data_IF_543924395818
#
_entry.id   IF_543924395818
#
_cell.length_a   1.000
_cell.length_b   1.000
_cell.length_c   1.000
_cell.angle_alpha   90.00
_cell.angle_beta   90.00
_cell.angle_gamma   90.00
#
_symmetry.space_group_name_H-M   'P 1'
#
loop_
_entity.id
_entity.type
_entity.pdbx_description
1 polymer ?
#
# COMPACT_ATOMS: atom_id res chain seq x y z
N UNK A 1 26.88 -32.01 3.78
CA UNK A 1 25.64 -32.31 4.10
C UNK A 1 24.90 -30.95 2.82
N UNK A 2 24.36 -31.91 2.07
CA UNK A 2 23.78 -30.97 0.59
C UNK A 2 22.71 -30.21 1.05
N UNK A 3 22.60 -28.83 0.63
CA UNK A 3 21.69 -27.94 0.93
C UNK A 3 21.04 -27.76 -0.33
N UNK A 4 20.09 -28.44 -0.41
CA UNK A 4 19.03 -28.76 -1.59
C UNK A 4 18.17 -27.22 -1.17
N UNK A 5 18.58 -26.40 -2.73
CA UNK A 5 17.64 -25.20 -2.00
C UNK A 5 16.28 -25.37 -2.87
N UNK A 6 15.56 -24.76 -1.98
CA UNK A 6 13.99 -24.87 -1.84
C UNK A 6 13.60 -24.46 -3.34
N UNK A 7 12.61 -25.43 -3.73
CA UNK A 7 12.23 -24.87 -5.75
C UNK A 7 11.16 -23.68 -5.40
N UNK A 8 11.65 -22.64 -5.63
CA UNK A 8 10.67 -21.76 -6.14
C UNK A 8 10.00 -21.69 -7.15
N UNK A 9 8.42 -21.98 -7.25
CA UNK A 9 7.59 -21.68 -8.38
C UNK A 9 8.42 -20.36 -8.87
N UNK A 10 9.21 -20.50 -10.37
CA UNK A 10 9.10 -19.55 -11.11
C UNK A 10 7.94 -19.60 -11.97
N UNK A 11 7.22 -18.40 -12.54
CA UNK A 11 6.35 -18.09 -13.24
C UNK A 11 6.93 -17.17 -14.66
N UNK A 12 7.31 -17.59 -15.87
CA UNK A 12 7.81 -17.10 -16.59
C UNK A 12 6.34 -16.28 -17.70
N UNK A 13 5.80 -15.23 -17.07
CA UNK A 13 5.12 -14.72 -18.35
C UNK A 13 5.71 -14.23 -19.23
N UNK A 14 5.98 -14.90 -20.68
CA UNK A 14 5.85 -14.74 -21.88
C UNK A 14 4.85 -14.46 -22.54
N UNK A 15 5.10 -13.42 -23.63
CA UNK A 15 3.69 -13.45 -24.65
C UNK A 15 2.86 -14.89 -24.77
N UNK A 16 1.72 -14.59 -24.41
CA UNK A 16 0.57 -15.14 -25.20
C UNK A 16 0.75 -16.75 -24.90
N UNK A 17 1.04 -17.79 -23.63
CA UNK A 17 0.24 -18.64 -23.25
C UNK A 17 0.32 -19.06 -21.93
N UNK A 18 -0.49 -18.18 -21.10
CA UNK A 18 -1.12 -19.01 -19.94
C UNK A 18 -0.69 -20.46 -19.56
N UNK A 19 -0.08 -20.99 -19.25
CA UNK A 19 -0.83 -22.52 -18.25
C UNK A 19 -0.42 -21.98 -17.28
N UNK A 20 -1.56 -21.94 -16.63
CA UNK A 20 -1.69 -21.60 -15.06
C UNK A 20 -0.92 -22.87 -14.33
N UNK A 21 0.32 -22.72 -13.30
CA UNK A 21 0.77 -23.68 -12.22
C UNK A 21 -0.60 -24.56 -12.15
N UNK A 22 -0.59 -25.71 -12.14
CA UNK A 22 -1.89 -26.42 -11.35
C UNK A 22 -1.63 -26.51 -9.89
N UNK A 23 -1.90 -25.93 -8.73
CA UNK A 23 -1.84 -26.35 -7.62
C UNK A 23 -1.63 -25.20 -6.63
N UNK A 24 -2.58 -25.14 -6.34
CA UNK A 24 -2.91 -24.32 -4.76
C UNK A 24 -3.86 -23.44 -4.97
N UNK A 25 -5.24 -23.74 -4.17
CA UNK A 25 -6.60 -23.21 -3.96
C UNK A 25 -5.76 -21.85 -3.00
N UNK A 26 -5.47 -20.65 -3.80
CA UNK A 26 -5.15 -19.60 -2.82
C UNK A 26 -6.96 -18.73 -2.79
N UNK A 27 -7.49 -19.90 -2.30
CA UNK A 27 -9.41 -19.28 -1.83
C UNK A 27 -9.02 -18.07 -1.02
N UNK A 28 -8.61 -17.08 -1.45
CA UNK A 28 -8.52 -15.70 -0.64
C UNK A 28 -8.19 -14.66 -0.80
N UNK A 29 -8.34 -13.55 -0.58
CA UNK A 29 -7.49 -12.27 -0.28
C UNK A 29 -5.98 -11.91 -0.84
N UNK A 30 -5.64 -12.42 -2.30
CA UNK A 30 -4.30 -12.43 -2.20
C UNK A 30 -2.82 -11.26 -2.60
N UNK A 31 -2.40 -10.50 -1.72
CA UNK A 31 -1.82 -9.70 -1.46
C UNK A 31 -0.40 -9.73 -2.61
N UNK A 32 -0.19 -8.63 -3.65
CA UNK A 32 0.96 -8.78 -4.99
C UNK A 32 1.53 -7.56 -4.38
N UNK A 33 2.68 -7.96 -3.89
CA UNK A 33 4.03 -6.95 -3.59
C UNK A 33 5.03 -6.75 -4.65
N UNK A 34 5.03 -5.85 -5.96
CA UNK A 34 6.03 -5.79 -6.32
C UNK A 34 7.30 -5.00 -6.31
N UNK A 35 8.64 -5.65 -6.30
CA UNK A 35 9.67 -5.51 -5.69
C UNK A 35 10.78 -4.88 -6.48
N UNK A 36 10.41 -3.68 -7.03
CA UNK A 36 10.58 -2.93 -8.28
C UNK A 36 11.86 -1.80 -7.76
N UNK A 37 12.62 -2.11 -6.66
CA UNK A 37 13.39 -0.57 -6.17
C UNK A 37 14.30 -1.57 -5.28
N UNK A 38 16.09 -0.78 -5.37
CA UNK A 38 16.53 -1.41 -4.49
C UNK A 38 16.58 -0.31 -3.36
N UNK A 39 15.93 0.54 -3.01
CA UNK A 39 15.92 1.34 -1.58
C UNK A 39 15.52 0.83 -0.79
N UNK A 40 16.74 0.43 0.01
CA UNK A 40 15.88 -0.17 1.21
C UNK A 40 15.02 0.11 2.35
N UNK A 41 14.20 1.68 2.82
CA UNK A 41 13.54 2.07 3.00
C UNK A 41 12.28 1.68 2.65
N UNK A 42 12.68 2.15 1.03
CA UNK A 42 10.92 1.88 0.42
C UNK A 42 10.38 0.39 0.37
N UNK A 43 11.41 -0.43 0.27
CA UNK A 43 10.85 -2.16 0.46
C UNK A 43 10.65 -2.05 1.94
N UNK A 44 11.29 -1.83 3.09
CA UNK A 44 10.81 -2.16 4.68
C UNK A 44 9.64 -1.45 4.31
N UNK A 45 9.42 -0.39 3.84
CA UNK A 45 7.83 0.01 4.16
C UNK A 45 6.74 -0.85 3.71
N UNK A 46 7.21 -1.08 2.40
CA UNK A 46 6.03 -1.68 1.94
C UNK A 46 6.06 -3.43 2.33
N UNK A 47 6.93 -3.73 2.78
CA UNK A 47 6.60 -5.32 3.24
C UNK A 47 6.02 -4.91 4.80
N UNK A 48 6.37 -4.04 5.70
CA UNK A 48 5.78 -4.06 6.50
C UNK A 48 4.46 -3.56 6.74
N UNK A 49 3.67 -3.17 5.49
CA UNK A 49 2.36 -3.13 5.28
C UNK A 49 2.14 -4.01 4.65
N UNK A 50 2.44 -4.89 3.68
CA UNK A 50 2.10 -6.20 3.42
C UNK A 50 1.72 -7.07 4.33
N UNK A 51 2.48 -7.48 5.50
CA UNK A 51 2.40 -8.34 6.33
C UNK A 51 1.08 -7.82 7.11
N UNK A 52 0.95 -6.39 7.39
CA UNK A 52 -0.29 -6.39 8.32
C UNK A 52 -1.22 -6.90 7.35
N UNK A 53 -1.26 -6.39 6.25
CA UNK A 53 -2.50 -6.55 5.40
C UNK A 53 -2.67 -8.33 5.12
N UNK A 54 -1.83 -9.29 5.49
CA UNK A 54 -1.77 -10.29 5.17
C UNK A 54 -2.45 -11.35 6.10
N UNK A 55 -3.65 -12.02 5.66
CA UNK A 55 -3.98 -12.94 6.72
C UNK A 55 -3.41 -14.22 6.62
N UNK A 56 -3.51 -15.11 7.64
CA UNK A 56 -2.61 -16.06 8.81
C UNK A 56 -2.33 -17.34 7.50
N UNK A 57 -3.39 -17.40 6.39
CA UNK A 57 -3.38 -18.53 5.56
C UNK A 57 -2.88 -18.15 4.15
N UNK A 58 -3.01 -16.56 3.93
CA UNK A 58 -2.37 -16.67 2.70
C UNK A 58 -0.78 -15.91 2.29
N UNK A 59 -0.31 -16.38 1.42
CA UNK A 59 0.59 -16.28 0.47
C UNK A 59 0.99 -14.93 0.36
N UNK A 60 2.29 -14.14 -0.01
CA UNK A 60 2.30 -13.51 -0.39
C UNK A 60 3.12 -13.64 -1.96
N UNK A 61 2.27 -12.80 -2.90
CA UNK A 61 2.95 -13.37 -4.58
C UNK A 61 4.12 -11.56 -4.79
N UNK A 62 5.10 -12.28 -4.60
CA UNK A 62 6.02 -11.24 -5.35
C UNK A 62 6.40 -11.09 -6.50
N UNK A 63 6.50 -9.33 -7.65
CA UNK A 63 6.78 -9.59 -8.67
C UNK A 63 8.12 -8.84 -8.64
N UNK A 64 9.29 -9.86 -8.81
CA UNK A 64 10.37 -8.81 -9.88
C UNK A 64 10.53 -9.00 -11.45
N UNK A 65 11.37 -7.93 -11.20
CA UNK A 65 12.23 -7.35 -12.27
C UNK A 65 13.39 -7.80 -12.95
N UNK A 66 13.45 -8.87 -13.74
CA UNK A 66 14.08 -9.84 -14.32
C UNK A 66 15.54 -8.79 -15.19
N UNK A 67 16.47 -8.37 -14.82
CA UNK A 67 17.22 -8.47 -15.41
C UNK A 67 18.34 -7.83 -16.52
N UNK A 68 18.37 -9.18 -16.97
CA UNK A 68 18.63 -9.64 -18.57
C UNK A 68 17.70 -8.93 -19.81
N UNK A 69 16.59 -8.39 -20.02
CA UNK A 69 15.69 -7.92 -20.29
C UNK A 69 16.34 -6.83 -20.60
N UNK A 70 16.01 -6.02 -22.20
CA UNK A 70 16.28 -4.76 -22.49
C UNK A 70 16.18 -3.91 -21.85
N UNK A 71 16.30 -2.56 -21.34
CA UNK A 71 16.01 -1.09 -20.60
C UNK A 71 14.33 -1.33 -21.01
N UNK A 72 13.91 -1.03 -20.00
CA UNK A 72 12.11 -1.03 -19.98
C UNK A 72 11.93 0.13 -20.07
N UNK A 73 10.58 0.59 -20.74
CA UNK A 73 10.58 2.18 -20.46
C UNK A 73 10.80 2.84 -18.85
N UNK A 74 10.74 1.97 -18.02
CA UNK A 74 10.72 2.14 -16.96
C UNK A 74 12.15 2.00 -15.89
N UNK A 75 13.26 2.06 -16.85
CA UNK A 75 14.65 2.13 -16.44
C UNK A 75 14.88 0.61 -16.01
N UNK A 76 15.87 0.17 -15.99
CA UNK A 76 17.02 -0.59 -16.34
C UNK A 76 16.19 -1.51 -15.11
N UNK A 77 16.09 -2.86 -15.56
CA UNK A 77 15.92 -4.21 -14.42
C UNK A 77 17.17 -4.09 -12.82
N UNK A 78 16.43 -4.71 -12.01
CA UNK A 78 17.38 -5.37 -10.59
C UNK A 78 18.30 -5.93 -11.09
N UNK A 79 19.77 -6.26 -11.19
CA UNK A 79 20.75 -6.98 -10.52
C UNK A 79 20.54 -8.41 -10.03
N UNK A 80 20.66 -9.53 -10.64
CA UNK A 80 20.56 -10.85 -9.53
C UNK A 80 20.26 -10.88 -8.22
N UNK A 81 22.08 -9.96 -8.04
CA UNK A 81 22.20 -10.13 -6.90
C UNK A 81 21.26 -9.48 -6.10
N UNK A 82 20.79 -8.30 -6.13
CA UNK A 82 19.92 -7.38 -5.33
C UNK A 82 18.59 -7.93 -5.55
N UNK A 83 18.04 -8.42 -6.73
CA UNK A 83 16.69 -9.21 -6.36
C UNK A 83 16.65 -10.57 -5.52
N UNK A 84 17.78 -10.82 -5.19
CA UNK A 84 17.87 -11.92 -4.51
C UNK A 84 17.97 -11.50 -3.01
N UNK A 85 18.67 -10.76 -2.72
CA UNK A 85 18.48 -9.83 -1.51
C UNK A 85 17.00 -8.67 -1.37
N UNK A 86 16.40 -8.64 -2.18
CA UNK A 86 15.10 -8.10 -1.96
C UNK A 86 14.34 -9.60 -1.79
N UNK A 87 14.08 -10.47 -2.30
CA UNK A 87 13.51 -11.94 -2.12
C UNK A 87 13.67 -11.85 -0.31
N UNK A 88 15.34 -12.41 -0.25
CA UNK A 88 15.42 -12.65 1.60
C UNK A 88 14.91 -11.66 2.40
N UNK A 89 14.73 -10.61 1.67
CA UNK A 89 14.57 -9.37 2.82
C UNK A 89 12.76 -9.68 3.29
N UNK A 90 12.53 -9.85 1.84
CA UNK A 90 10.99 -9.93 2.18
C UNK A 90 10.51 -11.53 2.77
N UNK A 91 11.38 -12.57 2.77
CA UNK A 91 11.09 -13.73 3.49
C UNK A 91 11.35 -13.48 5.12
N UNK A 92 12.51 -12.56 5.39
CA UNK A 92 12.34 -12.13 6.86
C UNK A 92 11.65 -11.43 7.30
N UNK A 93 11.14 -10.46 6.81
CA UNK A 93 9.66 -9.35 7.02
C UNK A 93 8.42 -9.87 6.97
N UNK A 94 8.32 -10.80 5.94
CA UNK A 94 6.74 -11.42 5.90
C UNK A 94 7.39 -13.35 6.03
N UNK A 95 7.82 -13.79 7.48
CA UNK A 95 7.91 -14.90 7.77
C UNK A 95 7.16 -16.33 7.69
N UNK A 96 6.79 -16.84 6.65
CA UNK A 96 6.00 -17.64 6.36
C UNK A 96 6.36 -19.82 6.25
N UNK A 97 5.25 -20.01 6.16
CA UNK A 97 5.33 -21.72 6.37
C UNK A 97 6.17 -22.40 4.51
N UNK A 98 5.63 -21.30 3.78
CA UNK A 98 5.49 -22.01 2.15
C UNK A 98 6.36 -21.20 1.50
N UNK A 99 6.70 -21.73 0.37
CA UNK A 99 7.67 -20.70 -0.66
C UNK A 99 6.96 -19.48 -0.93
N UNK A 100 7.53 -18.24 -1.12
CA UNK A 100 6.44 -17.54 -1.34
C UNK A 100 6.13 -17.71 -2.93
N UNK A 101 4.92 -17.30 -3.91
CA UNK A 101 5.06 -16.41 -5.20
C UNK A 101 5.54 -15.99 -5.91
N UNK A 102 6.31 -16.37 -6.89
CA UNK A 102 7.65 -15.55 -7.22
C UNK A 102 7.48 -15.53 -8.93
N UNK A 103 6.55 -14.38 -8.99
CA UNK A 103 6.66 -13.81 -11.02
C UNK A 103 8.04 -12.62 -11.14
N UNK A 104 8.39 -13.37 -12.49
CA UNK A 104 9.00 -12.61 -13.64
C UNK A 104 8.36 -11.98 -14.63
N UNK A 105 7.93 -10.83 -15.07
CA UNK A 105 7.74 -10.61 -15.69
C UNK A 105 8.41 -8.95 -16.57
N UNK A 106 8.70 -9.67 -18.00
CA UNK A 106 9.29 -8.48 -18.98
C UNK A 106 8.76 -6.94 -19.30
N UNK A 107 7.60 -6.87 -19.00
CA UNK A 107 6.60 -5.96 -19.33
C UNK A 107 5.97 -5.30 -17.91
N UNK A 108 6.84 -4.62 -17.05
CA UNK A 108 6.18 -4.45 -15.88
C UNK A 108 4.78 -4.22 -15.55
N UNK A 109 4.41 -3.09 -16.63
CA UNK A 109 3.12 -2.43 -16.19
C UNK A 109 1.79 -3.72 -16.33
N UNK A 110 2.15 -4.30 -17.90
CA UNK A 110 1.06 -5.32 -18.28
C UNK A 110 1.64 -6.26 -17.73
N UNK A 111 2.84 -6.77 -17.24
CA UNK A 111 2.74 -8.13 -16.74
C UNK A 111 2.19 -8.19 -15.24
N UNK A 112 2.46 -6.64 -14.28
CA UNK A 112 1.41 -6.65 -13.01
C UNK A 112 0.14 -6.95 -13.13
N UNK A 113 -0.26 -6.14 -14.17
CA UNK A 113 -2.11 -5.73 -14.10
C UNK A 113 -2.24 -7.50 -14.78
N UNK A 114 -1.73 -7.96 -15.59
CA UNK A 114 -2.03 -9.70 -15.98
C UNK A 114 -1.83 -10.40 -14.33
N UNK A 115 -0.70 -10.41 -13.50
CA UNK A 115 -0.64 -11.05 -12.49
C UNK A 115 -1.68 -10.95 -11.74
N UNK A 116 -2.04 -9.83 -11.39
CA UNK A 116 -3.57 -9.08 -11.09
C UNK A 116 -4.53 -9.88 -10.99
N UNK A 117 -4.81 -9.90 -12.66
CA UNK A 117 -6.22 -10.84 -12.93
C UNK A 117 -6.18 -12.32 -12.73
N UNK A 118 -4.73 -12.65 -13.17
CA UNK A 118 -4.79 -14.35 -12.94
C UNK A 118 -4.79 -14.93 -11.69
N UNK A 119 -4.24 -14.09 -10.93
CA UNK A 119 -4.15 -14.82 -9.28
C UNK A 119 -5.05 -14.02 -8.01
N UNK A 120 -6.54 -13.42 -9.03
CA UNK A 120 -7.06 -12.88 -8.23
C UNK A 120 -6.86 -12.04 -6.86
N UNK A 121 -5.30 -11.06 -7.17
CA UNK A 121 -5.24 -10.12 -6.63
C UNK A 121 -5.97 -9.36 -6.14
N UNK A 122 -6.40 -9.32 -4.46
CA UNK A 122 -7.28 -8.64 -3.59
C UNK A 122 -6.35 -7.18 -2.99
N UNK A 123 -4.99 -6.96 -2.87
CA UNK A 123 -4.19 -6.34 -2.83
C UNK A 123 -3.26 -5.81 -3.52
N UNK A 124 -2.75 -4.60 -4.29
CA UNK A 124 -1.77 -4.30 -4.78
C UNK A 124 -0.74 -3.62 -3.85
N UNK A 125 0.36 -3.84 -3.39
CA UNK A 125 1.12 -2.81 -2.30
C UNK A 125 2.29 -2.02 -2.96
N UNK A 126 2.67 -0.96 -2.97
CA UNK A 126 3.48 -0.78 -4.03
C UNK A 126 4.30 0.65 -3.42
N UNK A 127 5.46 0.48 -3.71
CA UNK A 127 6.25 1.67 -2.77
C UNK A 127 5.94 2.94 -3.42
N UNK A 128 5.92 4.14 -2.98
CA UNK A 128 5.71 5.75 -3.47
C UNK A 128 6.85 6.54 -2.99
N UNK A 129 7.08 7.21 -3.39
CA UNK A 129 7.92 8.85 -2.55
C UNK A 129 9.44 9.03 -3.84
N UNK A 130 9.72 10.17 -3.50
CA UNK A 130 11.16 10.65 -4.54
C UNK A 130 12.65 9.02 -4.43
N UNK A 131 12.14 8.41 -3.08
CA UNK A 131 13.30 7.27 -3.29
C UNK A 131 13.31 6.12 -4.30
N UNK A 132 11.97 6.06 -4.66
CA UNK A 132 11.81 4.87 -5.72
C UNK A 132 12.34 5.39 -6.99
N UNK A 133 12.55 6.47 -7.54
CA UNK A 133 13.19 7.50 -9.02
C UNK A 133 11.77 7.59 -9.56
N UNK A 134 12.33 8.48 -10.72
CA UNK A 134 11.57 9.17 -11.06
C UNK A 134 10.52 8.12 -12.24
N UNK A 135 11.47 7.33 -12.65
CA UNK A 135 10.70 6.13 -13.82
C UNK A 135 9.76 5.47 -12.86
N UNK A 136 10.26 5.20 -12.30
CA UNK A 136 9.50 3.72 -10.87
C UNK A 136 8.45 4.61 -10.45
N UNK A 137 8.38 5.75 -10.28
CA UNK A 137 6.92 6.85 -9.72
C UNK A 137 6.21 6.58 -9.96
N UNK A 138 6.45 6.76 -11.93
CA UNK A 138 5.29 7.06 -13.03
C UNK A 138 4.73 5.37 -13.33
N UNK A 139 5.65 4.27 -13.10
CA UNK A 139 4.57 2.88 -12.89
C UNK A 139 4.16 3.06 -12.01
N UNK A 140 4.19 3.34 -10.42
CA UNK A 140 3.15 3.55 -9.57
C UNK A 140 2.08 3.82 -9.24
N UNK A 141 2.47 5.39 -10.11
CA UNK A 141 1.06 5.84 -10.49
C UNK A 141 0.11 5.80 -11.43
N UNK A 142 0.92 4.81 -12.63
CA UNK A 142 0.37 4.11 -13.74
C UNK A 142 -0.67 2.85 -13.45
N UNK A 143 0.04 2.14 -12.74
CA UNK A 143 -0.66 1.09 -11.61
C UNK A 143 -1.76 1.17 -10.76
N UNK A 144 -1.64 2.19 -10.25
CA UNK A 144 -2.47 2.81 -9.15
C UNK A 144 -4.20 3.22 -9.90
N UNK A 145 -3.56 3.72 -11.01
CA UNK A 145 -4.61 4.09 -11.83
C UNK A 145 -5.55 2.68 -12.61
N UNK A 146 -4.81 1.71 -13.05
CA UNK A 146 -5.09 0.70 -13.72
C UNK A 146 -5.51 -0.57 -13.03
N UNK A 147 -4.89 -0.64 -11.74
CA UNK A 147 -5.18 -2.05 -11.35
C UNK A 147 -6.86 -2.31 -10.72
N UNK A 148 -7.53 -3.89 -10.86
CA UNK A 148 -8.58 -3.77 -10.63
C UNK A 148 -8.65 -4.98 -9.65
N UNK A 149 -8.46 -4.01 -8.23
CA UNK A 149 -7.82 -4.54 -7.03
C UNK A 149 -7.59 -3.31 -6.24
N UNK A 150 -7.72 -3.46 -5.22
CA UNK A 150 -7.36 -2.24 -3.84
C UNK A 150 -5.76 -1.75 -4.00
N UNK A 151 -5.60 -0.67 -3.90
CA UNK A 151 -4.08 -0.38 -3.99
C UNK A 151 -3.58 0.75 -3.05
N UNK A 152 -2.19 -0.31 -2.61
CA UNK A 152 -2.03 0.34 -1.36
C UNK A 152 -0.81 1.01 -1.66
N UNK A 153 -0.77 2.04 -1.56
CA UNK A 153 0.63 3.14 -1.76
C UNK A 153 1.51 3.54 -0.42
N UNK A 154 2.86 3.22 -0.35
CA UNK A 154 3.62 3.18 0.91
C UNK A 154 5.16 4.40 0.66
N UNK A 155 5.30 5.40 1.21
CA UNK A 155 6.08 6.45 1.24
C UNK A 155 6.80 6.13 2.64
N UNK A 156 8.00 5.91 2.49
CA UNK A 156 9.06 5.74 3.60
C UNK A 156 8.85 4.36 4.60
N UNK A 157 9.48 4.32 5.42
CA UNK A 157 9.13 3.09 6.66
C UNK A 157 9.08 3.56 7.76
N UNK A 158 8.08 2.62 8.48
CA UNK A 158 8.36 2.89 10.03
C UNK A 158 8.92 2.47 10.61
N UNK A 159 9.40 3.12 11.89
CA UNK A 159 10.35 2.36 12.70
C UNK A 159 9.44 1.25 13.59
N UNK A 160 10.03 0.35 14.20
CA UNK A 160 9.55 -0.35 14.99
C UNK A 160 8.40 -0.16 16.23
N UNK A 161 9.34 0.81 17.10
CA UNK A 161 9.07 1.37 17.93
C UNK A 161 7.78 2.74 17.67
N UNK A 162 7.70 2.86 16.67
CA UNK A 162 6.56 3.96 16.39
C UNK A 162 5.22 3.25 16.48
N UNK A 163 4.52 3.27 17.66
CA UNK A 163 3.22 3.01 18.21
C UNK A 163 1.61 3.62 17.97
N UNK A 164 1.97 4.51 16.78
CA UNK A 164 0.83 5.60 17.09
C UNK A 164 -0.06 5.68 15.29
N UNK A 165 -0.84 5.68 15.01
CA UNK A 165 -1.00 6.09 13.82
C UNK A 165 -1.92 7.36 13.30
N UNK A 166 -1.96 7.94 13.19
CA UNK A 166 -2.45 9.13 12.84
C UNK A 166 -3.83 8.72 11.05
N UNK A 167 -5.35 8.54 11.36
CA UNK A 167 -5.69 8.36 10.36
C UNK A 167 -7.20 9.54 10.13
N UNK A 168 -6.29 10.26 9.29
CA UNK A 168 -7.47 11.67 8.58
C UNK A 168 -8.47 11.11 7.98
N UNK A 169 -10.13 11.13 8.30
CA UNK A 169 -10.96 10.86 7.61
C UNK A 169 -11.90 11.57 6.65
N UNK A 170 -12.72 11.82 5.70
CA UNK A 170 -13.48 12.63 5.16
C UNK A 170 -14.63 11.73 4.22
N UNK A 171 -15.11 10.31 4.88
CA UNK A 171 -15.79 9.80 4.28
C UNK A 171 -15.76 9.20 3.00
N UNK A 172 -16.44 8.37 2.50
CA UNK A 172 -16.49 7.84 1.26
C UNK A 172 -16.03 6.48 1.59
N UNK A 173 -15.99 5.44 0.34
CA UNK A 173 -14.90 3.89 0.21
C UNK A 173 -13.45 4.24 0.30
N UNK A 174 -12.63 5.26 -0.11
CA UNK A 174 -11.24 4.93 0.06
C UNK A 174 -11.27 5.39 1.50
N UNK A 175 -11.79 6.20 2.40
CA UNK A 175 -11.85 6.41 3.73
C UNK A 175 -12.13 5.49 4.61
N UNK A 176 -12.94 4.02 4.15
CA UNK A 176 -13.31 2.95 5.09
C UNK A 176 -12.64 2.12 4.98
N UNK A 177 -11.84 2.62 3.54
CA UNK A 177 -10.85 1.24 3.34
C UNK A 177 -9.12 1.52 4.20
N UNK A 178 -8.63 2.67 4.14
CA UNK A 178 -8.05 3.45 4.81
C UNK A 178 -8.07 3.05 6.36
N UNK A 179 -9.45 2.97 6.78
CA UNK A 179 -9.56 2.83 8.37
C UNK A 179 -9.28 1.13 8.63
N UNK A 180 -9.75 0.33 7.45
CA UNK A 180 -9.39 -0.72 7.62
C UNK A 180 -8.15 -1.31 7.48
N UNK A 181 -7.76 -0.85 6.74
CA UNK A 181 -5.82 -1.08 6.55
C UNK A 181 -5.28 -0.21 8.10
N UNK A 182 -5.74 0.95 8.44
CA UNK A 182 -4.89 1.28 9.73
C UNK A 182 -5.48 -0.20 10.73
N UNK A 183 -6.84 -0.56 10.83
CA UNK A 183 -6.77 -1.48 11.83
C UNK A 183 -6.27 -2.57 12.08
N UNK A 184 -5.80 -2.77 10.18
CA UNK A 184 -4.89 -4.43 10.51
C UNK A 184 -3.54 -3.60 10.99
N UNK A 185 -2.71 -2.72 10.27
CA UNK A 185 -1.42 -2.45 10.76
C UNK A 185 -1.31 -2.42 12.35
N UNK A 186 -2.60 -1.57 13.19
CA UNK A 186 -2.56 -1.23 14.23
C UNK A 186 -2.95 -2.72 15.18
N UNK A 187 -3.05 -3.68 14.92
CA UNK A 187 -3.29 -5.25 15.10
C UNK A 187 -2.01 -5.71 15.28
N UNK A 188 -1.38 -5.93 14.25
CA UNK A 188 0.27 -6.37 13.78
C UNK A 188 1.30 -5.48 14.65
N UNK A 189 0.88 -4.42 14.70
CA UNK A 189 2.20 -3.62 15.73
C UNK A 189 1.70 -3.21 17.34
N UNK A 190 0.32 -3.56 17.51
CA UNK A 190 -0.50 -3.33 18.54
C UNK A 190 -0.29 -1.36 18.81
N UNK A 191 -0.35 -0.32 17.62
CA UNK A 191 -0.38 0.66 17.62
C UNK A 191 -1.60 1.23 18.34
N UNK A 192 -1.73 2.75 18.72
CA UNK A 192 -2.73 3.03 19.00
C UNK A 192 -3.17 3.60 17.81
N UNK A 193 -4.35 4.58 16.91
CA UNK A 193 -4.55 4.80 16.17
C UNK A 193 -5.32 6.26 16.84
N UNK A 194 -5.39 7.29 15.98
CA UNK A 194 -5.36 8.40 16.38
C UNK A 194 -6.57 9.00 14.98
N UNK A 195 -8.51 9.00 14.96
CA UNK A 195 -8.49 9.39 13.81
C UNK A 195 -9.50 10.94 13.57
N UNK A 196 -9.12 11.71 12.79
CA UNK A 196 -8.94 12.80 12.77
C UNK A 196 -10.26 13.18 11.71
N UNK A 197 -10.74 14.24 12.01
CA UNK A 197 -11.52 15.05 11.40
C UNK A 197 -10.73 16.29 11.11
N UNK A 198 -10.73 16.69 9.70
CA UNK A 198 -11.05 18.26 9.71
C UNK A 198 -12.18 19.11 9.11
N UNK A 199 -12.22 20.06 9.78
CA UNK A 199 -13.50 20.95 9.34
C UNK A 199 -13.26 22.17 9.45
N UNK A 200 -13.74 23.32 8.47
CA UNK A 200 -12.98 24.74 7.72
C UNK A 200 -13.80 25.24 9.23
N UNK A 201 -13.28 25.89 10.52
CA UNK A 201 -13.70 27.20 11.44
C UNK A 201 -15.11 27.93 11.18
N UNK A 202 -15.41 28.27 9.94
CA UNK A 202 -16.90 28.46 9.85
C UNK A 202 -17.75 27.38 9.26
N UNK A 203 -17.19 26.49 9.48
CA UNK A 203 -18.34 24.86 8.70
C UNK A 203 -19.72 24.97 9.66
N UNK A 204 -20.69 24.77 8.65
CA UNK A 204 -22.18 24.64 9.17
C UNK A 204 -22.35 23.41 10.19
N UNK A 205 -23.68 23.43 11.07
CA UNK A 205 -23.64 22.53 11.54
C UNK A 205 -23.26 21.08 10.98
N UNK A 206 -24.63 20.85 10.35
CA UNK A 206 -24.99 19.56 9.08
C UNK A 206 -23.23 19.29 8.84
N UNK A 207 -22.17 20.21 8.64
CA UNK A 207 -20.83 19.66 8.41
C UNK A 207 -20.46 19.25 9.63
N UNK A 208 -20.25 19.72 10.66
CA UNK A 208 -19.62 19.04 12.03
C UNK A 208 -20.28 17.78 12.49
N UNK A 209 -21.93 17.63 11.63
CA UNK A 209 -22.42 16.69 12.42
C UNK A 209 -21.84 15.16 10.96
N UNK A 210 -21.60 15.79 9.89
CA UNK A 210 -20.94 14.92 9.02
C UNK A 210 -19.72 14.37 9.45
N UNK A 211 -19.00 14.98 10.27
CA UNK A 211 -17.50 15.24 10.41
C UNK A 211 -17.95 13.50 11.40
N UNK A 212 -19.10 14.19 12.36
CA UNK A 212 -18.76 12.85 13.73
C UNK A 212 -19.40 11.72 13.06
N UNK A 213 -20.27 11.56 11.89
CA UNK A 213 -20.49 10.34 10.96
C UNK A 213 -19.51 9.71 10.12
N UNK A 214 -18.56 10.49 10.11
CA UNK A 214 -17.27 9.79 9.39
C UNK A 214 -16.16 9.19 10.11
N UNK A 215 -15.91 9.85 11.42
CA UNK A 215 -15.35 9.23 12.66
C UNK A 215 -15.86 7.90 13.18
N UNK A 216 -17.45 8.09 13.78
CA UNK A 216 -18.24 7.04 13.86
C UNK A 216 -17.91 5.55 13.08
N UNK A 217 -18.31 5.62 11.74
CA UNK A 217 -17.85 4.99 10.45
C UNK A 217 -17.05 4.15 10.55
N UNK A 218 -15.57 5.11 10.51
CA UNK A 218 -14.15 4.57 10.68
C UNK A 218 -13.57 3.70 12.26
N UNK A 219 -14.35 4.11 13.02
CA UNK A 219 -13.66 3.52 14.49
C UNK A 219 -14.40 2.20 14.36
N UNK A 220 -15.77 2.07 13.97
CA UNK A 220 -16.55 0.94 13.87
C UNK A 220 -16.01 -0.23 12.80
N UNK A 221 -15.38 0.26 11.49
CA UNK A 221 -14.50 -0.16 11.39
C UNK A 221 -13.09 -0.80 11.55
N UNK A 222 -12.47 0.06 12.30
CA UNK A 222 -10.88 -0.25 13.24
C UNK A 222 -11.17 -1.33 13.97
N UNK A 223 -12.63 -1.59 14.85
CA UNK A 223 -13.16 -2.87 15.46
C UNK A 223 -12.35 -2.86 17.12
N UNK A 224 -11.15 -1.76 17.36
CA UNK A 224 -10.43 -1.94 18.22
C UNK A 224 -10.60 -0.51 19.37
N UNK A 225 -11.68 -0.45 19.53
CA UNK A 225 -12.10 0.94 20.75
C UNK A 225 -11.21 1.20 21.77
N UNK A 226 -10.43 0.21 22.15
CA UNK A 226 -9.71 0.56 23.33
C UNK A 226 -8.15 0.97 22.87
N UNK A 227 -8.01 1.22 21.52
CA UNK A 227 -6.47 1.57 21.33
C UNK A 227 -7.30 2.88 20.13
N UNK A 228 -8.35 3.01 20.06
CA UNK A 228 -8.75 4.24 18.98
C UNK A 228 -9.05 5.46 19.73
N UNK A 229 -8.97 6.98 19.34
CA UNK A 229 -9.49 7.96 20.04
C UNK A 229 -9.71 8.48 18.42
N UNK A 230 -10.61 9.38 18.83
CA UNK A 230 -11.19 10.29 17.73
C UNK A 230 -11.16 11.67 17.75
N UNK A 231 -11.38 12.77 17.18
CA UNK A 231 -11.31 14.29 17.53
C UNK A 231 -11.42 14.62 16.15
N UNK A 232 -12.08 16.20 16.11
CA UNK A 232 -12.41 17.08 15.53
C UNK A 232 -11.62 18.44 15.26
N UNK A 233 -10.80 18.39 13.95
CA UNK A 233 -9.95 19.76 14.05
C UNK A 233 -10.81 20.77 13.32
N UNK A 234 -10.29 21.93 13.91
CA UNK A 234 -10.78 22.84 13.19
C UNK A 234 -10.06 24.06 12.25
N UNK A 235 -9.40 23.48 11.31
CA UNK A 235 -8.49 24.36 10.71
C UNK A 235 -8.92 25.05 8.73
N UNK A 236 -8.51 25.93 8.66
CA UNK A 236 -8.58 26.66 7.24
C UNK A 236 -8.27 25.54 6.11
N UNK A 237 -6.87 24.99 6.26
CA UNK A 237 -6.55 24.45 5.42
C UNK A 237 -6.41 23.04 5.86
N UNK A 238 -6.77 22.09 5.38
CA UNK A 238 -6.95 20.44 6.36
C UNK A 238 -5.80 20.17 5.92
N UNK A 239 -4.96 20.26 4.49
CA UNK A 239 -4.01 19.62 4.22
C UNK A 239 -3.02 19.73 5.66
N UNK A 240 -2.21 20.86 5.56
CA UNK A 240 -1.89 21.48 6.14
C UNK A 240 -1.26 21.42 7.96
N UNK A 241 -2.91 21.52 8.03
CA UNK A 241 -3.32 20.83 9.87
C UNK A 241 -3.14 18.92 9.68
N UNK A 242 -3.15 18.29 8.93
CA UNK A 242 -2.83 17.28 8.81
C UNK A 242 -1.34 16.60 8.77
N UNK A 243 -0.55 17.55 7.92
CA UNK A 243 0.86 17.79 7.41
C UNK A 243 1.44 17.87 9.16
N UNK A 244 0.73 19.06 10.08
CA UNK A 244 1.56 19.22 10.65
C UNK A 244 1.19 18.33 11.94
N UNK A 245 0.12 17.59 11.89
CA UNK A 245 -0.53 16.75 13.22
C UNK A 245 0.68 15.39 12.84
N UNK A 246 0.91 15.23 11.47
CA UNK A 246 1.85 13.96 11.19
C UNK A 246 2.90 13.84 11.60
N UNK A 247 3.65 14.95 12.40
CA UNK A 247 4.89 14.71 13.15
C UNK A 247 4.93 14.25 14.57
N UNK A 248 3.79 14.05 15.05
CA UNK A 248 3.36 13.43 16.17
C UNK A 248 3.30 11.91 16.16
N UNK A 249 3.14 11.12 14.99
CA UNK A 249 2.52 9.88 15.02
C UNK A 249 3.78 9.20 14.17
N UNK A 250 4.06 7.92 14.54
CA UNK A 250 5.08 7.27 13.57
C UNK A 250 4.63 6.69 12.11
N UNK A 251 2.97 6.83 11.78
CA UNK A 251 2.66 6.33 10.77
C UNK A 251 1.13 7.44 10.11
N UNK A 252 1.29 7.74 9.39
CA UNK A 252 -0.04 8.98 8.88
C UNK A 252 -0.94 7.33 7.90
N UNK A 253 -1.97 6.90 8.12
CA UNK A 253 -2.18 6.38 6.71
C UNK A 253 -3.80 7.45 6.58
N UNK A 254 -4.20 7.44 5.22
CA UNK A 254 -5.39 8.11 4.17
C UNK A 254 -5.85 7.48 3.31
N UNK A 255 -7.20 7.63 2.94
CA UNK A 255 -7.60 7.27 1.79
C UNK A 255 -7.23 8.30 0.42
N UNK A 256 -6.86 7.18 -0.80
CA UNK A 256 -6.48 8.25 -2.11
C UNK A 256 -7.45 9.22 -2.50
N UNK A 257 -6.82 9.91 -3.58
CA UNK A 257 -8.13 10.95 -4.35
C UNK A 257 -9.05 9.46 -5.19
N UNK A 258 -10.24 9.82 -5.26
CA UNK A 258 -10.92 8.97 -6.90
C UNK A 258 -10.34 8.93 -7.73
N UNK A 259 -10.42 7.64 -8.93
CA UNK A 259 -9.81 7.85 -10.05
C UNK A 259 -10.06 9.21 -10.74
N UNK A 260 -11.27 9.76 -10.85
CA UNK A 260 -11.60 10.71 -11.82
C UNK A 260 -10.72 12.51 -10.89
N UNK A 261 -10.47 12.10 -9.75
CA UNK A 261 -9.76 13.56 -9.05
C UNK A 261 -7.99 12.87 -9.54
N UNK A 262 -7.60 11.97 -9.69
CA UNK A 262 -6.13 11.43 -10.32
C UNK A 262 -5.96 12.01 -11.58
N UNK A 263 -6.98 11.61 -12.48
CA UNK A 263 -7.02 12.04 -13.83
C UNK A 263 -6.76 13.92 -14.35
N UNK A 264 -8.15 14.12 -13.15
CA UNK A 264 -7.36 15.62 -13.77
C UNK A 264 -6.56 16.42 -13.19
N UNK A 265 -5.39 15.66 -12.59
CA UNK A 265 -3.93 16.15 -11.92
C UNK A 265 -4.47 17.64 -11.39
N UNK A 266 -5.30 17.55 -10.19
CA UNK A 266 -5.73 18.73 -9.68
C UNK A 266 -5.01 19.30 -8.42
N UNK A 267 -3.95 19.62 -9.22
CA UNK A 267 -2.80 20.33 -7.97
C UNK A 267 -3.78 20.86 -6.58
N UNK A 268 -3.01 20.55 -5.62
CA UNK A 268 -3.88 20.93 -4.37
C UNK A 268 -4.73 19.25 -3.42
N UNK A 269 -4.81 18.54 -4.10
CA UNK A 269 -6.08 17.41 -3.49
C UNK A 269 -4.97 17.36 -1.89
N UNK A 270 -5.70 16.94 -0.65
CA UNK A 270 -5.60 17.19 0.67
C UNK A 270 -4.44 15.75 0.51
N UNK A 271 -4.75 14.70 0.11
CA UNK A 271 -4.17 13.12 -0.13
C UNK A 271 -2.87 13.71 -0.86
N UNK A 272 -2.12 14.16 -1.89
CA UNK A 272 -1.06 15.34 -2.64
C UNK A 272 -0.33 15.08 -2.04
N UNK A 273 -0.74 16.71 -0.84
CA UNK A 273 -0.08 17.56 -0.39
C UNK A 273 0.43 16.39 1.06
N UNK A 274 -0.56 16.04 1.69
CA UNK A 274 0.21 15.12 2.83
C UNK A 274 1.30 13.92 2.17
N UNK A 275 1.02 13.26 1.44
CA UNK A 275 1.52 12.19 0.87
C UNK A 275 3.41 12.98 0.60
N UNK A 276 3.13 14.24 0.16
CA UNK A 276 4.55 14.79 -0.22
C UNK A 276 4.99 15.71 1.01
N UNK A 277 4.42 15.65 2.06
CA UNK A 277 4.85 16.60 3.10
C UNK A 277 4.74 16.76 4.33
N UNK A 278 3.94 15.11 5.03
CA UNK A 278 3.81 14.77 6.03
C UNK A 278 5.29 14.40 6.84
N UNK A 279 5.58 14.65 7.52
CA UNK A 279 6.39 14.53 8.83
C UNK A 279 6.46 12.69 8.99
N UNK A 280 5.41 12.05 8.93
CA UNK A 280 6.21 10.60 9.29
C UNK A 280 5.45 9.71 7.54
N UNK A 281 5.59 8.67 7.46
CA UNK A 281 5.45 7.68 6.89
C UNK A 281 4.07 7.60 6.03
N UNK A 282 3.65 7.51 4.90
CA UNK A 282 2.79 7.63 4.30
C UNK A 282 2.10 6.43 3.94
N UNK A 283 1.20 6.16 4.13
CA UNK A 283 -0.03 4.72 3.69
C UNK A 283 -1.34 5.57 2.88
N UNK A 284 -1.12 5.36 1.85
CA UNK A 284 -2.03 5.74 0.87
C UNK A 284 -3.15 4.95 0.24
N UNK A 285 -4.41 4.86 0.67
CA UNK A 285 -5.05 3.54 0.12
C UNK A 285 -6.10 4.18 -0.68
N UNK A 286 -6.04 2.99 -2.15
CA UNK A 286 -7.32 3.33 -2.62
C UNK A 286 -8.30 1.84 -3.21
N UNK A 287 -9.57 1.82 -2.58
CA UNK A 287 -10.40 0.84 -2.93
C UNK A 287 -10.46 0.58 -4.36
N UNK A 288 -10.60 -0.89 -4.53
CA UNK A 288 -11.47 -0.70 -5.68
C UNK A 288 -13.21 -0.64 -5.95
N UNK A 289 -13.51 0.71 -5.58
CA UNK A 289 -15.10 0.84 -6.22
C UNK A 289 -14.75 0.64 -7.36
N UNK A 290 -15.83 -0.39 -7.92
CA UNK A 290 -16.47 0.57 -9.39
C UNK A 290 -17.14 1.57 -9.52
N UNK A 291 -16.59 2.29 -9.33
CA UNK A 291 -17.16 3.83 -9.90
C UNK A 291 -17.14 3.72 -11.48
#
# INVERSE_FOLDING_TARGET
MDFTPASSLVVETGDASTEAPAGGDLDGDCVLVPLLTPTESAVTGQLQVARALLRASDAPLYVVDPTETAPTAYGPGLPDDIERELVDRAERIIPRAGPPGLLRTRTLLNGILTAIRANDVGTLVLPSGAETGFLRQNLTERLALRADCDVVTVTGHRDDDARSILLPVTGGPHSAAAADTAGHIAADTNAWIDVLHVVSPDATERRREQADTHIEIACDRIGRPERTTAWVLEAPDAAAAIVEQSEYYGLTVLGAPTKSRLRELIAGSTSRTVRTRARSPVVSVRCDSND
#
